data_IF_577784787027
#
_entry.id   IF_577784787027
#
_cell.length_a   1.000
_cell.length_b   1.000
_cell.length_c   1.000
_cell.angle_alpha   90.00
_cell.angle_beta   90.00
_cell.angle_gamma   90.00
#
_symmetry.space_group_name_H-M   'P 1'
#
loop_
_entity.id
_entity.type
_entity.pdbx_description
1 polymer ?
2 polymer ?
3 polymer ?
4 non-polymer ?
5 water ?
#
# COMPACT_ATOMS: atom_id res chain seq x y z
N UNK A 6 -16.61 -0.85 3.94
CA UNK A 6 -16.95 -2.21 4.48
C UNK A 6 -17.48 -2.03 5.91
N UNK A 7 -18.12 -3.07 6.45
CA UNK A 7 -18.73 -2.98 7.78
C UNK A 7 -17.89 -2.55 8.97
N UNK A 8 -16.81 -3.28 9.21
CA UNK A 8 -15.94 -3.05 10.35
C UNK A 8 -14.57 -2.51 9.92
N UNK A 9 -14.46 -2.20 8.63
CA UNK A 9 -13.22 -1.74 8.03
C UNK A 9 -12.60 -0.50 8.65
N UNK A 10 -11.26 -0.46 8.62
CA UNK A 10 -10.54 0.70 9.12
C UNK A 10 -10.50 0.98 10.60
N UNK A 11 -11.08 0.09 11.42
CA UNK A 11 -11.06 0.24 12.88
C UNK A 11 -10.13 -0.87 13.37
N UNK A 12 -8.93 -0.47 13.80
CA UNK A 12 -7.90 -1.41 14.25
C UNK A 12 -8.19 -2.02 15.61
N UNK A 13 -8.14 -3.36 15.71
CA UNK A 13 -8.39 -4.07 16.97
C UNK A 13 -7.53 -3.55 18.13
N UNK A 14 -6.24 -3.31 17.87
CA UNK A 14 -5.35 -2.85 18.92
C UNK A 14 -5.31 -1.38 19.15
N UNK A 15 -6.06 -0.61 18.36
CA UNK A 15 -6.07 0.83 18.53
C UNK A 15 -7.47 1.43 18.65
N UNK A 16 -8.14 1.70 17.53
CA UNK A 16 -9.47 2.32 17.61
C UNK A 16 -10.46 1.55 18.48
N UNK A 17 -10.50 0.24 18.33
CA UNK A 17 -11.45 -0.53 19.11
C UNK A 17 -11.21 -0.46 20.60
N UNK A 18 -9.98 -0.13 21.00
CA UNK A 18 -9.63 -0.03 22.41
C UNK A 18 -9.43 1.42 22.82
N UNK A 19 -9.70 2.33 21.91
CA UNK A 19 -9.52 3.76 22.18
C UNK A 19 -8.07 4.08 22.49
N UNK A 20 -7.16 3.42 21.77
CA UNK A 20 -5.74 3.68 21.92
C UNK A 20 -5.21 4.31 20.63
N UNK A 21 -4.38 5.33 20.77
CA UNK A 21 -3.76 6.03 19.64
C UNK A 21 -2.37 5.51 19.33
N UNK A 22 -1.99 5.42 18.06
CA UNK A 22 -0.63 5.02 17.75
C UNK A 22 0.24 6.28 17.95
N UNK A 23 1.56 6.13 17.98
CA UNK A 23 2.45 7.27 18.24
C UNK A 23 2.53 8.45 17.30
N UNK A 24 2.12 8.30 16.04
CA UNK A 24 2.19 9.46 15.16
C UNK A 24 0.88 9.83 14.47
N UNK A 25 -0.21 9.14 14.76
CA UNK A 25 -1.46 9.48 14.09
C UNK A 25 -1.93 10.91 14.30
N UNK A 26 -1.52 11.52 15.42
CA UNK A 26 -1.92 12.90 15.68
C UNK A 26 -1.34 13.80 14.59
N UNK A 27 -0.18 13.44 14.05
CA UNK A 27 0.46 14.22 13.00
C UNK A 27 -0.47 14.35 11.79
N UNK A 28 -1.13 13.25 11.43
CA UNK A 28 -2.07 13.22 10.32
C UNK A 28 -3.28 14.11 10.64
N UNK A 29 -3.90 13.86 11.78
CA UNK A 29 -5.07 14.60 12.17
C UNK A 29 -4.78 16.09 12.29
N UNK A 30 -3.57 16.44 12.70
CA UNK A 30 -3.25 17.86 12.83
C UNK A 30 -3.05 18.54 11.49
N UNK A 31 -2.90 17.78 10.42
CA UNK A 31 -2.70 18.38 9.11
C UNK A 31 -4.05 18.62 8.42
N UNK A 32 -5.13 18.05 8.95
CA UNK A 32 -6.43 18.21 8.32
C UNK A 32 -7.09 19.51 8.75
N UNK A 33 -6.52 20.62 8.30
CA UNK A 33 -7.05 21.92 8.62
C UNK A 33 -8.18 22.24 7.63
N UNK B 1 11.05 1.98 2.70
CA UNK B 1 10.64 3.29 3.23
C UNK B 1 11.94 3.95 3.66
N UNK B 2 12.13 5.18 3.21
CA UNK B 2 13.32 5.95 3.53
C UNK B 2 12.96 6.98 4.57
N UNK B 3 13.72 7.05 5.66
CA UNK B 3 13.45 8.02 6.71
C UNK B 3 12.13 7.84 7.44
N UNK B 4 11.72 6.60 7.61
CA UNK B 4 10.50 6.33 8.36
C UNK B 4 10.94 5.72 9.69
N UNK B 5 10.04 5.10 10.43
CA UNK B 5 10.41 4.47 11.70
C UNK B 5 9.73 3.13 11.78
N UNK B 6 10.09 2.33 12.78
CA UNK B 6 9.50 1.02 12.97
C UNK B 6 8.02 1.19 13.28
N UNK B 7 7.18 0.35 12.70
CA UNK B 7 5.75 0.42 12.97
C UNK B 7 5.47 -0.26 14.31
N UNK B 8 4.38 0.14 14.95
CA UNK B 8 3.98 -0.51 16.20
C UNK B 8 3.26 -1.79 15.82
N UNK B 9 3.18 -2.73 16.73
CA UNK B 9 2.50 -3.97 16.42
C UNK B 9 1.00 -3.65 16.25
N UNK B 10 0.38 -4.27 15.23
CA UNK B 10 -1.01 -4.04 14.93
C UNK B 10 -1.35 -2.66 14.33
N UNK B 11 -0.33 -1.87 13.99
CA UNK B 11 -0.52 -0.54 13.44
C UNK B 11 -1.16 -0.48 12.02
N UNK B 12 -0.86 -1.46 11.17
CA UNK B 12 -1.40 -1.56 9.79
C UNK B 12 -1.85 -2.99 9.58
N UNK B 13 -2.94 -3.39 10.22
CA UNK B 13 -3.42 -4.77 10.07
C UNK B 13 -3.87 -5.19 8.68
N UNK B 14 -3.93 -4.24 7.77
CA UNK B 14 -4.30 -4.51 6.39
C UNK B 14 -3.07 -4.68 5.50
N UNK B 15 -1.88 -4.42 6.05
CA UNK B 15 -0.65 -4.55 5.25
C UNK B 15 -0.48 -6.00 4.83
N UNK B 16 -0.18 -6.21 3.56
CA UNK B 16 0.00 -7.56 3.07
C UNK B 16 1.38 -7.63 2.40
N UNK B 17 2.02 -8.79 2.41
CA UNK B 17 3.31 -8.95 1.76
C UNK B 17 3.13 -9.88 0.58
N UNK B 18 3.58 -9.45 -0.59
CA UNK B 18 3.48 -10.29 -1.79
C UNK B 18 4.80 -11.05 -1.76
N UNK B 19 4.70 -12.36 -1.71
CA UNK B 19 5.88 -13.20 -1.58
C UNK B 19 6.03 -14.19 -2.72
N UNK B 20 7.22 -14.23 -3.28
CA UNK B 20 7.51 -15.14 -4.37
C UNK B 20 7.95 -16.50 -3.80
N UNK B 21 7.46 -17.58 -4.39
CA UNK B 21 7.81 -18.92 -3.94
C UNK B 21 9.23 -19.34 -4.27
N UNK B 22 9.62 -19.19 -5.54
CA UNK B 22 10.96 -19.60 -5.98
C UNK B 22 11.59 -18.60 -6.93
N UNK B 23 12.63 -17.89 -6.48
CA UNK B 23 13.23 -17.96 -5.15
C UNK B 23 12.34 -17.28 -4.12
N UNK B 24 12.41 -17.72 -2.87
CA UNK B 24 11.58 -17.13 -1.82
C UNK B 24 12.10 -15.72 -1.60
N UNK B 25 11.26 -14.72 -1.85
CA UNK B 25 11.67 -13.32 -1.69
C UNK B 25 10.48 -12.35 -1.68
N UNK B 26 10.72 -11.15 -1.19
CA UNK B 26 9.70 -10.12 -1.15
C UNK B 26 9.57 -9.50 -2.54
N UNK B 27 8.36 -9.44 -3.06
CA UNK B 27 8.13 -8.81 -4.37
C UNK B 27 7.59 -7.40 -4.18
N UNK B 28 6.49 -7.29 -3.43
CA UNK B 28 5.81 -6.02 -3.22
C UNK B 28 4.90 -6.02 -1.98
N UNK B 29 4.37 -4.85 -1.66
CA UNK B 29 3.40 -4.75 -0.58
C UNK B 29 2.02 -4.88 -1.22
N UNK B 30 0.98 -4.89 -0.41
CA UNK B 30 -0.40 -5.00 -0.88
C UNK B 30 -1.28 -4.66 0.32
N UNK B 31 -2.61 -4.73 0.15
CA UNK B 31 -3.52 -4.41 1.25
C UNK B 31 -4.73 -5.32 1.26
N UNK B 32 -5.27 -5.59 2.44
CA UNK B 32 -6.43 -6.45 2.57
C UNK B 32 -7.65 -5.54 2.63
N UNK B 33 -8.58 -5.73 1.69
CA UNK B 33 -9.79 -4.91 1.66
C UNK B 33 -11.06 -5.68 2.06
N UNK B 34 -10.95 -6.99 2.20
CA UNK B 34 -12.05 -7.81 2.68
C UNK B 34 -11.42 -9.14 3.07
N UNK B 35 -12.23 -10.11 3.51
CA UNK B 35 -11.68 -11.40 3.90
C UNK B 35 -11.16 -12.23 2.72
N UNK B 36 -11.45 -11.80 1.49
CA UNK B 36 -11.08 -12.58 0.32
C UNK B 36 -10.36 -11.80 -0.79
N UNK B 37 -10.25 -10.48 -0.65
CA UNK B 37 -9.63 -9.64 -1.68
C UNK B 37 -8.44 -8.83 -1.23
N UNK B 38 -7.44 -8.78 -2.10
CA UNK B 38 -6.21 -8.05 -1.84
C UNK B 38 -5.96 -7.05 -2.98
N UNK B 39 -5.59 -5.83 -2.62
CA UNK B 39 -5.34 -4.78 -3.60
C UNK B 39 -3.84 -4.48 -3.65
N UNK B 40 -3.30 -4.32 -4.86
CA UNK B 40 -1.88 -4.03 -5.06
C UNK B 40 -1.68 -3.25 -6.39
N UNK B 41 -0.44 -2.99 -6.77
CA UNK B 41 -0.13 -2.27 -8.01
C UNK B 41 0.05 -3.31 -9.11
N UNK B 42 -0.52 -3.06 -10.29
CA UNK B 42 -0.40 -3.99 -11.43
C UNK B 42 1.05 -4.26 -11.86
N UNK B 43 1.91 -3.26 -11.69
CA UNK B 43 3.30 -3.42 -12.11
C UNK B 43 4.08 -4.43 -11.29
N UNK B 44 3.53 -4.78 -10.13
CA UNK B 44 4.14 -5.77 -9.25
C UNK B 44 3.99 -7.13 -9.90
N UNK B 45 2.95 -7.29 -10.72
CA UNK B 45 2.67 -8.56 -11.39
C UNK B 45 3.05 -8.58 -12.86
N UNK B 46 2.82 -7.46 -13.53
CA UNK B 46 3.06 -7.38 -14.95
C UNK B 46 3.82 -6.14 -15.36
N UNK B 47 4.99 -6.39 -15.95
CA UNK B 47 5.86 -5.34 -16.45
C UNK B 47 6.73 -5.92 -17.58
N UNK B 48 6.12 -6.07 -18.79
CA UNK B 48 6.82 -6.64 -19.96
C UNK B 48 8.24 -6.14 -20.28
N UNK B 49 8.55 -4.85 -20.08
CA UNK B 49 9.91 -4.37 -20.36
C UNK B 49 11.00 -5.13 -19.59
N UNK B 50 10.63 -5.67 -18.42
CA UNK B 50 11.56 -6.42 -17.58
C UNK B 50 11.13 -7.89 -17.58
N UNK B 51 10.38 -8.29 -18.59
CA UNK B 51 9.89 -9.65 -18.71
C UNK B 51 9.19 -10.20 -17.48
N UNK B 52 8.56 -9.34 -16.70
CA UNK B 52 7.84 -9.76 -15.50
C UNK B 52 6.36 -10.01 -15.81
N UNK B 53 5.89 -11.21 -15.50
CA UNK B 53 4.50 -11.57 -15.72
C UNK B 53 4.19 -12.73 -14.79
N UNK B 54 3.88 -12.41 -13.54
CA UNK B 54 3.58 -13.44 -12.53
C UNK B 54 2.14 -13.90 -12.60
N UNK B 55 1.94 -15.19 -12.40
CA UNK B 55 0.59 -15.74 -12.36
C UNK B 55 0.30 -16.20 -10.93
N UNK B 56 -0.92 -16.66 -10.71
CA UNK B 56 -1.38 -17.14 -9.43
C UNK B 56 -0.42 -18.10 -8.72
N UNK B 57 0.11 -19.05 -9.47
CA UNK B 57 1.00 -20.04 -8.88
C UNK B 57 2.38 -19.59 -8.50
N UNK B 58 2.75 -18.40 -8.95
CA UNK B 58 4.08 -17.91 -8.66
C UNK B 58 4.15 -17.21 -7.31
N UNK B 59 3.00 -16.91 -6.76
CA UNK B 59 2.94 -16.11 -5.54
C UNK B 59 2.19 -16.64 -4.34
N UNK B 60 2.50 -16.01 -3.22
CA UNK B 60 1.88 -16.27 -1.94
C UNK B 60 1.63 -14.92 -1.31
N UNK B 61 0.50 -14.81 -0.63
CA UNK B 61 0.12 -13.62 0.07
C UNK B 61 0.40 -13.87 1.57
N UNK B 62 1.09 -12.96 2.24
CA UNK B 62 1.38 -13.12 3.66
C UNK B 62 0.74 -11.97 4.47
N UNK B 63 -0.21 -12.33 5.32
CA UNK B 63 -0.99 -11.38 6.12
C UNK B 63 -0.73 -11.45 7.63
N UNK B 64 -0.76 -10.30 8.31
CA UNK B 64 -0.53 -10.25 9.74
C UNK B 64 0.93 -10.19 10.17
N UNK B 65 1.80 -9.79 9.25
CA UNK B 65 3.23 -9.73 9.54
C UNK B 65 3.76 -8.44 10.16
N UNK B 66 4.91 -8.56 10.81
CA UNK B 66 5.58 -7.43 11.39
C UNK B 66 7.04 -7.52 10.94
N UNK B 67 7.65 -8.69 11.19
CA UNK B 67 9.03 -8.96 10.80
C UNK B 67 9.04 -9.21 9.29
N UNK B 68 10.06 -8.70 8.62
CA UNK B 68 10.19 -8.91 7.18
C UNK B 68 10.53 -10.36 6.79
N UNK B 69 11.61 -10.91 7.36
CA UNK B 69 12.09 -12.26 6.99
C UNK B 69 11.66 -13.48 7.82
N UNK B 70 11.15 -13.24 9.00
CA UNK B 70 10.78 -14.33 9.88
C UNK B 70 9.41 -14.94 9.64
N UNK B 71 9.29 -16.25 9.79
CA UNK B 71 7.98 -16.90 9.64
C UNK B 71 7.29 -16.74 10.99
N UNK B 72 6.38 -15.79 11.08
CA UNK B 72 5.71 -15.50 12.34
C UNK B 72 4.62 -16.47 12.73
N UNK B 73 5.07 -17.63 13.22
CA UNK B 73 4.25 -18.75 13.64
C UNK B 73 3.14 -18.31 14.60
N UNK B 74 1.92 -18.74 14.31
CA UNK B 74 0.75 -18.41 15.14
C UNK B 74 0.28 -16.96 14.97
N UNK B 75 0.99 -16.16 14.20
CA UNK B 75 0.59 -14.78 14.00
C UNK B 75 0.18 -14.48 12.55
N UNK B 76 1.08 -14.69 11.61
CA UNK B 76 0.78 -14.43 10.21
C UNK B 76 -0.01 -15.57 9.59
N UNK B 77 -0.68 -15.26 8.49
CA UNK B 77 -1.44 -16.26 7.75
C UNK B 77 -0.94 -16.16 6.30
N UNK B 78 -0.69 -17.30 5.68
CA UNK B 78 -0.22 -17.34 4.30
C UNK B 78 -1.35 -17.86 3.43
N UNK B 79 -1.62 -17.20 2.31
CA UNK B 79 -2.71 -17.63 1.43
C UNK B 79 -2.26 -17.76 -0.01
N UNK B 80 -2.94 -18.66 -0.71
CA UNK B 80 -2.69 -18.92 -2.12
C UNK B 80 -3.72 -18.08 -2.87
N UNK B 81 -3.39 -17.75 -4.11
CA UNK B 81 -4.25 -16.94 -4.94
C UNK B 81 -5.11 -17.77 -5.84
N UNK B 82 -6.36 -17.36 -5.99
CA UNK B 82 -7.27 -18.04 -6.86
C UNK B 82 -7.21 -17.38 -8.25
N UNK B 83 -7.28 -16.06 -8.28
CA UNK B 83 -7.30 -15.33 -9.54
C UNK B 83 -6.76 -13.92 -9.39
N UNK B 84 -6.03 -13.49 -10.40
CA UNK B 84 -5.45 -12.14 -10.45
C UNK B 84 -6.22 -11.37 -11.51
N UNK B 85 -6.52 -10.10 -11.23
CA UNK B 85 -7.22 -9.26 -12.18
C UNK B 85 -6.47 -7.96 -12.32
N UNK B 86 -5.96 -7.70 -13.51
CA UNK B 86 -5.23 -6.48 -13.78
C UNK B 86 -6.17 -5.52 -14.53
N UNK B 87 -6.08 -4.22 -14.23
CA UNK B 87 -6.94 -3.27 -14.92
C UNK B 87 -6.67 -3.39 -16.44
N UNK B 88 -7.74 -3.62 -17.22
CA UNK B 88 -7.59 -3.76 -18.67
C UNK B 88 -6.84 -2.60 -19.34
N UNK B 89 -6.93 -1.39 -18.78
CA UNK B 89 -6.24 -0.26 -19.38
C UNK B 89 -4.97 0.19 -18.63
N UNK B 90 -4.35 -0.75 -17.91
CA UNK B 90 -3.11 -0.48 -17.20
C UNK B 90 -2.09 -0.10 -18.28
N UNK B 91 -1.49 1.08 -18.18
CA UNK B 91 -0.55 1.53 -19.19
C UNK B 91 0.91 1.31 -18.85
N UNK B 92 1.38 0.09 -19.08
CA UNK B 92 2.78 -0.23 -18.79
C UNK B 92 3.74 0.30 -19.86
N UNK B 93 3.20 0.69 -21.00
CA UNK B 93 4.03 1.19 -22.08
C UNK B 93 4.56 2.58 -21.85
N UNK B 94 3.79 3.41 -21.18
CA UNK B 94 4.23 4.78 -20.99
C UNK B 94 4.50 5.33 -19.59
N UNK B 95 3.46 5.43 -18.77
CA UNK B 95 3.61 6.07 -17.46
C UNK B 95 2.99 5.33 -16.28
N UNK B 96 2.68 4.05 -16.44
CA UNK B 96 2.07 3.28 -15.36
C UNK B 96 0.71 3.82 -14.95
N UNK B 97 -0.01 4.40 -15.89
CA UNK B 97 -1.34 4.91 -15.62
C UNK B 97 -2.26 3.72 -15.31
N UNK B 98 -3.12 3.88 -14.31
CA UNK B 98 -4.03 2.84 -13.86
C UNK B 98 -3.25 1.61 -13.35
N UNK B 99 -2.27 1.90 -12.50
CA UNK B 99 -1.43 0.84 -11.94
C UNK B 99 -2.19 0.20 -10.75
N UNK B 100 -3.05 -0.77 -11.02
CA UNK B 100 -3.86 -1.39 -9.98
C UNK B 100 -4.23 -2.81 -10.38
N UNK B 101 -4.36 -3.69 -9.39
CA UNK B 101 -4.70 -5.08 -9.63
C UNK B 101 -5.35 -5.59 -8.38
N UNK B 102 -6.27 -6.54 -8.56
CA UNK B 102 -6.98 -7.16 -7.46
C UNK B 102 -6.58 -8.61 -7.44
N UNK B 103 -6.52 -9.19 -6.24
CA UNK B 103 -6.18 -10.60 -6.10
C UNK B 103 -7.24 -11.25 -5.23
N UNK B 104 -7.80 -12.34 -5.75
CA UNK B 104 -8.83 -13.11 -5.07
C UNK B 104 -8.13 -14.28 -4.36
N UNK B 105 -8.30 -14.38 -3.04
CA UNK B 105 -7.67 -15.46 -2.26
C UNK B 105 -8.42 -16.78 -2.44
N UNK B 106 -7.73 -17.90 -2.31
CA UNK B 106 -8.39 -19.20 -2.45
C UNK B 106 -9.53 -19.47 -1.45
N UNK B 107 -9.35 -18.98 -0.22
CA UNK B 107 -10.33 -19.13 0.86
C UNK B 107 -10.14 -17.92 1.78
N UNK B 108 -11.21 -17.46 2.40
CA UNK B 108 -11.14 -16.29 3.29
C UNK B 108 -10.19 -16.49 4.45
N UNK B 109 -9.50 -15.42 4.85
CA UNK B 109 -8.61 -15.47 6.00
C UNK B 109 -9.46 -15.02 7.14
N UNK B 110 -9.13 -15.48 8.34
CA UNK B 110 -9.88 -15.06 9.51
C UNK B 110 -9.20 -13.80 10.04
N UNK B 111 -9.99 -12.83 10.46
CA UNK B 111 -9.43 -11.60 11.02
C UNK B 111 -8.92 -11.87 12.43
N UNK B 112 -8.06 -11.01 12.94
CA UNK B 112 -7.51 -11.19 14.28
C UNK B 112 -7.03 -9.82 14.73
N UNK B 113 -6.28 -9.75 15.82
CA UNK B 113 -5.74 -8.48 16.29
C UNK B 113 -4.74 -7.89 15.27
N UNK B 114 -4.13 -8.76 14.48
CA UNK B 114 -3.10 -8.36 13.51
C UNK B 114 -3.54 -8.35 12.04
N UNK B 115 -4.75 -8.82 11.78
CA UNK B 115 -5.31 -8.93 10.43
C UNK B 115 -6.70 -8.32 10.40
N UNK B 116 -6.84 -7.22 9.65
CA UNK B 116 -8.11 -6.52 9.61
C UNK B 116 -8.12 -5.65 8.34
N UNK B 117 -9.25 -5.61 7.63
CA UNK B 117 -9.30 -4.82 6.40
C UNK B 117 -9.38 -3.30 6.55
N UNK B 118 -8.86 -2.61 5.52
CA UNK B 118 -8.88 -1.15 5.46
C UNK B 118 -10.13 -0.77 4.65
N UNK B 119 -10.63 0.45 4.80
CA UNK B 119 -11.80 0.87 4.04
C UNK B 119 -11.40 1.51 2.70
N UNK B 120 -12.24 1.35 1.69
CA UNK B 120 -12.03 1.98 0.38
C UNK B 120 -12.84 3.28 0.49
N UNK B 121 -12.33 4.38 -0.03
CA UNK B 121 -13.09 5.61 0.10
C UNK B 121 -14.36 5.80 -0.76
N UNK B 122 -15.23 6.65 -0.25
CA UNK B 122 -16.43 7.02 -0.97
C UNK B 122 -16.10 8.38 -1.54
N UNK B 123 -16.98 8.90 -2.38
CA UNK B 123 -16.73 10.18 -3.03
C UNK B 123 -16.53 11.32 -2.07
N UNK B 124 -17.32 11.36 -1.00
CA UNK B 124 -17.24 12.45 -0.05
C UNK B 124 -15.93 12.46 0.75
N UNK B 125 -15.53 11.28 1.22
CA UNK B 125 -14.30 11.14 1.98
C UNK B 125 -13.10 11.52 1.10
N UNK B 126 -13.11 11.04 -0.14
CA UNK B 126 -12.03 11.34 -1.09
C UNK B 126 -11.99 12.85 -1.32
N UNK B 127 -13.17 13.43 -1.52
CA UNK B 127 -13.27 14.84 -1.76
C UNK B 127 -12.72 15.66 -0.60
N UNK B 128 -13.09 15.31 0.62
CA UNK B 128 -12.61 16.08 1.76
C UNK B 128 -11.16 15.85 2.20
N UNK B 129 -10.65 14.64 1.98
CA UNK B 129 -9.30 14.34 2.44
C UNK B 129 -8.16 14.46 1.47
N UNK B 130 -8.43 14.22 0.20
CA UNK B 130 -7.36 14.27 -0.80
C UNK B 130 -7.06 15.73 -1.17
N UNK B 131 -6.39 16.43 -0.28
CA UNK B 131 -6.06 17.83 -0.49
C UNK B 131 -4.60 18.11 -0.23
N UNK B 132 -3.99 19.00 -1.01
CA UNK B 132 -2.58 19.32 -0.81
C UNK B 132 -2.34 19.81 0.61
N UNK B 133 -1.30 19.30 1.25
CA UNK B 133 -0.99 19.69 2.62
C UNK B 133 -1.43 18.66 3.65
N UNK B 134 -2.48 17.91 3.31
CA UNK B 134 -2.98 16.88 4.21
C UNK B 134 -2.03 15.69 4.17
N UNK B 135 -1.79 15.08 5.33
CA UNK B 135 -0.87 13.96 5.39
C UNK B 135 -1.52 12.61 5.37
N UNK B 136 -0.80 11.68 4.75
CA UNK B 136 -1.24 10.31 4.66
C UNK B 136 -0.07 9.48 5.18
N UNK B 137 -0.24 8.18 5.23
CA UNK B 137 0.76 7.28 5.76
C UNK B 137 1.03 6.13 4.82
N UNK B 138 2.30 5.79 4.67
CA UNK B 138 2.73 4.70 3.79
C UNK B 138 3.52 3.71 4.63
N UNK B 139 3.34 2.42 4.34
CA UNK B 139 4.05 1.41 5.10
C UNK B 139 4.59 0.34 4.17
N UNK B 140 5.64 -0.36 4.60
CA UNK B 140 6.20 -1.43 3.79
C UNK B 140 7.55 -1.93 4.30
N UNK B 141 8.03 -2.99 3.68
CA UNK B 141 9.30 -3.60 4.05
C UNK B 141 10.35 -3.34 2.98
N UNK B 142 10.16 -2.28 2.20
CA UNK B 142 11.10 -1.98 1.14
C UNK B 142 12.40 -1.39 1.62
N UNK B 143 13.30 -1.13 0.68
CA UNK B 143 14.59 -0.56 0.98
C UNK B 143 14.50 0.66 1.86
N UNK B 144 15.53 0.86 2.66
CA UNK B 144 15.64 2.00 3.56
C UNK B 144 16.43 3.13 2.91
N UNK B 145 17.08 2.80 1.80
CA UNK B 145 17.89 3.77 1.08
C UNK B 145 17.85 3.45 -0.39
N UNK B 146 18.09 4.45 -1.22
CA UNK B 146 18.09 4.23 -2.66
C UNK B 146 19.27 3.32 -3.02
N UNK B 147 20.44 3.65 -2.48
CA UNK B 147 21.70 2.93 -2.68
C UNK B 147 22.01 2.57 -4.14
N UNK B 155 20.09 -1.22 4.19
CA UNK B 155 19.57 -2.26 3.34
C UNK B 155 18.08 -2.33 3.54
N UNK B 156 17.62 -3.50 3.96
CA UNK B 156 16.22 -3.73 4.22
C UNK B 156 16.02 -3.66 5.73
N UNK B 157 14.80 -3.32 6.18
CA UNK B 157 14.55 -3.23 7.62
C UNK B 157 14.24 -4.61 8.22
N UNK B 158 14.32 -4.74 9.55
CA UNK B 158 13.98 -6.01 10.17
C UNK B 158 12.47 -6.06 10.33
N UNK B 159 11.85 -4.90 10.54
CA UNK B 159 10.40 -4.87 10.70
C UNK B 159 9.73 -3.80 9.84
N UNK B 160 8.41 -3.91 9.73
CA UNK B 160 7.60 -2.99 8.95
C UNK B 160 7.93 -1.55 9.30
N UNK B 161 8.14 -0.73 8.27
CA UNK B 161 8.45 0.69 8.44
C UNK B 161 7.20 1.52 8.13
N UNK B 162 7.16 2.72 8.70
CA UNK B 162 6.04 3.63 8.48
C UNK B 162 6.56 5.07 8.30
N UNK B 163 5.88 5.85 7.46
CA UNK B 163 6.23 7.25 7.26
C UNK B 163 4.97 8.01 6.90
N UNK B 164 4.86 9.25 7.39
CA UNK B 164 3.71 10.09 7.13
C UNK B 164 4.16 11.18 6.17
N UNK B 165 3.48 11.30 5.05
CA UNK B 165 3.84 12.28 4.01
C UNK B 165 2.68 13.16 3.57
N UNK B 166 2.97 14.42 3.24
CA UNK B 166 1.87 15.30 2.81
C UNK B 166 1.57 15.16 1.31
N UNK B 167 0.31 15.33 0.96
CA UNK B 167 -0.11 15.28 -0.45
C UNK B 167 0.39 16.59 -1.08
N UNK B 168 0.91 16.50 -2.30
CA UNK B 168 1.44 17.67 -2.98
C UNK B 168 0.54 18.17 -4.12
N UNK B 169 0.54 19.50 -4.30
CA UNK B 169 -0.23 20.17 -5.36
C UNK B 169 0.09 19.59 -6.76
N UNK B 170 -0.93 19.29 -7.55
CA UNK B 170 -0.72 18.72 -8.89
C UNK B 170 0.32 19.40 -9.77
N UNK B 171 0.35 20.75 -9.82
CA UNK B 171 1.34 21.47 -10.65
C UNK B 171 2.77 21.15 -10.22
N UNK B 172 2.99 21.08 -8.91
CA UNK B 172 4.30 20.77 -8.34
C UNK B 172 4.67 19.34 -8.76
N UNK B 173 3.71 18.40 -8.68
CA UNK B 173 3.95 17.02 -9.08
C UNK B 173 4.37 16.97 -10.56
N UNK B 174 3.60 17.69 -11.38
CA UNK B 174 3.81 17.80 -12.83
C UNK B 174 5.18 18.38 -13.17
N UNK B 175 5.56 19.46 -12.49
CA UNK B 175 6.82 20.16 -12.72
C UNK B 175 8.08 19.52 -12.18
N UNK B 176 7.93 18.34 -11.57
CA UNK B 176 9.07 17.64 -11.00
C UNK B 176 9.54 16.50 -11.88
N UNK B 177 8.81 16.23 -12.95
CA UNK B 177 9.16 15.08 -13.79
C UNK B 177 8.90 15.34 -15.27
N UNK B 178 9.47 14.51 -16.14
CA UNK B 178 9.25 14.65 -17.57
C UNK B 178 8.13 13.73 -17.97
N UNK B 179 7.76 12.86 -17.05
CA UNK B 179 6.71 11.88 -17.32
C UNK B 179 5.32 12.50 -17.31
N UNK B 180 4.47 12.06 -18.22
CA UNK B 180 3.11 12.57 -18.28
C UNK B 180 2.25 12.05 -17.11
N UNK B 181 1.83 12.95 -16.25
CA UNK B 181 1.01 12.63 -15.09
C UNK B 181 -0.47 12.68 -15.46
N UNK B 182 -1.25 11.72 -14.98
CA UNK B 182 -2.68 11.67 -15.28
C UNK B 182 -3.56 11.89 -14.05
N UNK B 183 -4.86 11.91 -14.26
CA UNK B 183 -5.83 12.12 -13.19
C UNK B 183 -5.92 10.89 -12.30
N UNK B 184 -5.36 9.77 -12.76
CA UNK B 184 -5.36 8.53 -11.98
C UNK B 184 -4.14 8.41 -11.06
N UNK B 185 -3.42 9.50 -10.86
CA UNK B 185 -2.24 9.48 -10.00
C UNK B 185 -2.26 10.72 -9.13
N UNK B 186 -1.57 10.64 -7.99
CA UNK B 186 -1.36 11.81 -7.17
C UNK B 186 0.07 11.64 -6.62
N UNK B 187 0.72 12.71 -6.20
CA UNK B 187 2.07 12.58 -5.67
C UNK B 187 2.12 13.11 -4.24
N UNK B 188 3.09 12.63 -3.46
CA UNK B 188 3.23 13.05 -2.08
C UNK B 188 4.69 13.08 -1.63
N UNK B 189 4.96 13.89 -0.61
CA UNK B 189 6.30 14.02 -0.08
C UNK B 189 6.54 15.46 0.30
N UNK B 190 7.67 15.70 0.94
CA UNK B 190 8.03 17.05 1.36
C UNK B 190 8.82 17.76 0.25
N UNK B 191 8.63 19.08 0.18
CA UNK B 191 9.33 19.94 -0.77
C UNK B 191 10.74 20.03 -0.20
N UNK B 192 11.76 20.26 -1.05
CA UNK B 192 13.12 20.35 -0.51
C UNK B 192 13.39 21.42 0.54
N UNK B 193 12.55 22.44 0.62
CA UNK B 193 12.78 23.49 1.62
C UNK B 193 12.05 23.27 2.94
N UNK B 194 11.25 22.20 3.03
CA UNK B 194 10.48 21.90 4.24
C UNK B 194 11.20 21.29 5.46
N UNK B 195 12.45 20.88 5.30
CA UNK B 195 13.17 20.32 6.43
C UNK B 195 12.98 18.83 6.65
N UNK B 196 11.72 18.38 6.67
CA UNK B 196 11.42 16.97 6.83
C UNK B 196 11.55 16.24 5.50
N UNK B 197 11.74 14.92 5.56
CA UNK B 197 11.83 14.12 4.34
C UNK B 197 11.23 12.71 4.51
N UNK B 198 11.39 11.85 3.52
CA UNK B 198 10.84 10.51 3.62
C UNK B 198 10.19 10.13 2.31
N UNK B 199 10.03 8.83 2.05
CA UNK B 199 9.44 8.37 0.78
C UNK B 199 9.44 6.82 0.77
N UNK B 200 8.68 6.27 -0.18
CA UNK B 200 8.64 4.83 -0.37
C UNK B 200 9.88 4.53 -1.21
N UNK B 201 10.18 3.26 -1.42
CA UNK B 201 11.35 2.88 -2.21
C UNK B 201 11.09 1.50 -2.79
N UNK B 202 12.11 0.85 -3.37
CA UNK B 202 11.91 -0.48 -3.97
C UNK B 202 11.37 -1.43 -2.93
N UNK B 203 10.45 -2.31 -3.32
CA UNK B 203 9.90 -3.24 -2.37
C UNK B 203 8.64 -2.73 -1.72
N UNK B 204 8.47 -1.42 -1.64
CA UNK B 204 7.27 -0.82 -1.04
C UNK B 204 6.08 -0.76 -2.02
N UNK B 205 6.38 -0.79 -3.32
CA UNK B 205 5.36 -0.73 -4.37
C UNK B 205 4.21 -1.69 -4.10
N UNK B 206 3.00 -1.25 -4.42
CA UNK B 206 1.82 -2.08 -4.21
C UNK B 206 1.18 -1.89 -2.84
N UNK B 207 1.93 -1.27 -1.92
CA UNK B 207 1.44 -1.04 -0.58
C UNK B 207 0.48 0.13 -0.47
N UNK B 208 -0.18 0.26 0.67
CA UNK B 208 -1.15 1.35 0.89
C UNK B 208 -0.67 2.70 1.35
N UNK B 209 -1.34 3.74 0.86
CA UNK B 209 -1.15 5.12 1.29
C UNK B 209 -2.53 5.29 1.99
N UNK B 210 -2.56 5.44 3.30
CA UNK B 210 -3.86 5.55 3.97
C UNK B 210 -4.00 6.85 4.72
N UNK B 211 -5.24 7.21 5.00
CA UNK B 211 -5.54 8.41 5.76
C UNK B 211 -6.62 8.06 6.78
N UNK B 212 -6.61 8.77 7.90
CA UNK B 212 -7.60 8.55 8.94
C UNK B 212 -8.67 9.63 8.88
N UNK B 213 -9.91 9.23 8.67
CA UNK B 213 -11.00 10.19 8.61
C UNK B 213 -11.28 10.83 9.96
N UNK B 214 -11.32 12.16 10.01
CA UNK B 214 -11.59 12.85 11.28
C UNK B 214 -13.11 12.89 11.59
N UNK B 215 -13.92 12.35 10.68
CA UNK B 215 -15.38 12.32 10.84
C UNK B 215 -15.88 11.03 11.46
N UNK B 216 -15.32 9.91 11.04
CA UNK B 216 -15.75 8.64 11.59
C UNK B 216 -14.63 7.81 12.21
N UNK B 217 -13.43 8.37 12.28
CA UNK B 217 -12.27 7.70 12.85
C UNK B 217 -11.77 6.42 12.20
N UNK B 218 -12.14 6.18 10.95
CA UNK B 218 -11.72 5.00 10.23
C UNK B 218 -10.57 5.28 9.30
N UNK B 219 -9.80 4.24 8.99
CA UNK B 219 -8.68 4.39 8.07
C UNK B 219 -9.18 4.04 6.67
N UNK B 220 -8.84 4.89 5.70
CA UNK B 220 -9.23 4.68 4.31
C UNK B 220 -7.99 4.59 3.44
N UNK B 221 -8.01 3.72 2.44
CA UNK B 221 -6.86 3.65 1.52
C UNK B 221 -7.08 4.60 0.34
N UNK B 222 -6.38 5.71 0.31
CA UNK B 222 -6.51 6.68 -0.78
C UNK B 222 -5.60 6.38 -1.98
N UNK B 223 -4.48 5.71 -1.75
CA UNK B 223 -3.56 5.42 -2.84
C UNK B 223 -2.81 4.12 -2.72
N UNK B 224 -2.11 3.77 -3.79
CA UNK B 224 -1.26 2.59 -3.87
C UNK B 224 0.12 3.09 -4.31
N UNK B 225 1.17 2.63 -3.63
CA UNK B 225 2.54 3.00 -3.96
C UNK B 225 2.78 2.54 -5.41
N UNK B 226 3.02 3.51 -6.29
CA UNK B 226 3.16 3.18 -7.70
C UNK B 226 4.54 3.34 -8.30
N UNK B 227 5.07 4.56 -8.29
CA UNK B 227 6.37 4.79 -8.87
C UNK B 227 7.01 6.06 -8.35
N UNK B 228 8.28 6.20 -8.68
CA UNK B 228 9.04 7.37 -8.29
C UNK B 228 10.38 7.28 -8.96
N UNK B 229 11.11 8.38 -8.94
CA UNK B 229 12.43 8.44 -9.57
C UNK B 229 13.45 8.45 -8.44
N UNK B 230 14.04 7.28 -8.18
CA UNK B 230 14.96 7.15 -7.08
C UNK B 230 14.10 7.04 -5.83
N UNK B 231 14.66 7.36 -4.67
CA UNK B 231 13.91 7.32 -3.41
C UNK B 231 14.39 8.47 -2.57
N UNK B 232 13.45 9.29 -2.11
CA UNK B 232 13.74 10.43 -1.25
C UNK B 232 14.71 11.46 -1.86
N UNK B 233 14.74 11.56 -3.18
CA UNK B 233 15.58 12.55 -3.85
C UNK B 233 14.95 13.92 -3.68
N UNK B 234 15.75 14.96 -3.48
CA UNK B 234 15.19 16.31 -3.33
C UNK B 234 14.55 16.77 -4.64
N UNK B 235 13.40 17.45 -4.51
CA UNK B 235 12.69 17.93 -5.68
C UNK B 235 11.95 16.84 -6.44
N UNK B 236 11.91 15.64 -5.87
CA UNK B 236 11.22 14.53 -6.51
C UNK B 236 10.13 14.09 -5.53
N UNK B 237 9.10 13.42 -6.02
CA UNK B 237 8.00 13.03 -5.15
C UNK B 237 7.55 11.64 -5.50
N UNK B 238 6.88 11.00 -4.55
CA UNK B 238 6.37 9.66 -4.77
C UNK B 238 5.05 9.74 -5.49
N UNK B 239 4.81 8.83 -6.44
CA UNK B 239 3.55 8.79 -7.17
C UNK B 239 2.71 7.62 -6.74
N UNK B 240 1.42 7.88 -6.59
CA UNK B 240 0.47 6.88 -6.10
C UNK B 240 -0.75 6.74 -6.96
N UNK B 241 -1.23 5.51 -7.12
CA UNK B 241 -2.45 5.27 -7.88
C UNK B 241 -3.63 5.89 -7.10
N UNK B 242 -4.50 6.63 -7.79
CA UNK B 242 -5.66 7.29 -7.18
C UNK B 242 -6.72 6.22 -7.05
N UNK B 243 -6.87 5.64 -5.87
CA UNK B 243 -7.81 4.54 -5.66
C UNK B 243 -9.27 4.88 -5.93
N UNK B 244 -9.75 6.02 -5.43
CA UNK B 244 -11.15 6.37 -5.68
C UNK B 244 -11.50 6.49 -7.18
N UNK B 245 -10.61 7.09 -7.98
CA UNK B 245 -10.85 7.25 -9.41
C UNK B 245 -11.03 5.90 -10.06
N UNK B 246 -10.41 4.87 -9.52
CA UNK B 246 -10.54 3.56 -10.11
C UNK B 246 -11.49 2.64 -9.34
N UNK B 247 -12.29 3.22 -8.45
CA UNK B 247 -13.19 2.42 -7.66
C UNK B 247 -14.29 1.70 -8.44
N UNK B 248 -14.78 2.32 -9.52
CA UNK B 248 -15.81 1.72 -10.35
C UNK B 248 -15.33 0.35 -10.84
N UNK B 249 -14.06 0.29 -11.23
CA UNK B 249 -13.47 -0.96 -11.72
C UNK B 249 -13.38 -1.99 -10.59
N UNK B 250 -12.95 -1.54 -9.41
CA UNK B 250 -12.84 -2.44 -8.25
C UNK B 250 -14.20 -3.08 -7.94
N UNK B 251 -15.22 -2.24 -7.81
CA UNK B 251 -16.59 -2.69 -7.52
C UNK B 251 -17.08 -3.69 -8.59
N UNK B 252 -16.87 -3.35 -9.85
CA UNK B 252 -17.27 -4.18 -10.96
C UNK B 252 -16.68 -5.59 -10.85
N UNK B 253 -15.37 -5.67 -10.62
CA UNK B 253 -14.65 -6.95 -10.49
C UNK B 253 -15.14 -7.77 -9.29
N UNK B 254 -15.37 -7.10 -8.17
CA UNK B 254 -15.82 -7.80 -6.99
C UNK B 254 -17.22 -8.36 -7.14
N UNK B 255 -18.19 -7.56 -7.55
CA UNK B 255 -19.51 -8.17 -7.68
C UNK B 255 -19.66 -9.08 -8.89
N UNK B 256 -18.74 -9.03 -9.84
CA UNK B 256 -18.83 -9.93 -10.98
C UNK B 256 -18.10 -11.24 -10.69
N UNK B 257 -17.07 -11.18 -9.85
CA UNK B 257 -16.28 -12.36 -9.55
C UNK B 257 -16.25 -12.96 -8.13
N UNK B 258 -17.03 -12.43 -7.19
CA UNK B 258 -17.03 -13.04 -5.87
C UNK B 258 -16.83 -12.20 -4.62
N UNK C 4 17.57 -13.48 2.92
CA UNK C 4 17.63 -13.88 4.35
C UNK C 4 16.28 -14.24 4.94
N UNK C 5 15.39 -14.77 4.10
CA UNK C 5 14.06 -15.14 4.54
C UNK C 5 14.04 -16.51 5.20
N UNK C 6 13.39 -16.57 6.37
CA UNK C 6 13.26 -17.80 7.10
C UNK C 6 12.39 -18.79 6.33
N UNK C 7 12.71 -20.06 6.46
CA UNK C 7 12.01 -21.13 5.79
C UNK C 7 10.53 -21.09 6.17
N UNK C 8 9.65 -21.08 5.19
CA UNK C 8 8.21 -21.12 5.51
C UNK C 8 7.72 -22.57 5.34
N UNK C 9 6.65 -22.94 6.07
CA UNK C 9 6.11 -24.31 5.97
C UNK C 9 5.87 -24.83 4.55
N UNK C 10 6.42 -26.01 4.29
CA UNK C 10 6.33 -26.69 3.01
C UNK C 10 4.88 -26.83 2.53
N UNK C 11 3.94 -26.90 3.47
CA UNK C 11 2.53 -27.05 3.13
C UNK C 11 1.95 -25.91 2.27
N UNK C 13 3.69 -24.35 -0.13
CA UNK C 13 4.34 -24.38 -1.42
C UNK C 13 3.66 -25.40 -2.34
#
# INVERSE_FOLDING_TARGET
>A
TFGSGEADCGLRPLFEKKSLEDKTERELLESYIDGR
>B
IVEGSDAEIGMSPWQVMLFRKSPQELLCGASLISDRWVLTAAHCLLYPPWDKNFTENDLLVRIGKHSRTRYERNIEKISMLEKIYIHPRYNWRENLDRDIALMKLKKPVAFSDYIHPVCLPDRETAASLLQAGYKGRVTGWGNLKETWTANVGKGQPSVLQVVNLPIVERPVCKDSTRIRITDNMFCAGYKPDEGKRGDACEGDSGGPFVMKSPFNNRWYQMGIVSWGEGCDRDGKYGFYTHVFRLKKWIQKVIDQFGE
>C
XNEDFEEIPEEXL
#
